data_IF_198216192653
#
_entry.id   IF_198216192653
#
_cell.length_a   1.000
_cell.length_b   1.000
_cell.length_c   1.000
_cell.angle_alpha   90.00
_cell.angle_beta   90.00
_cell.angle_gamma   90.00
#
_symmetry.space_group_name_H-M   'P 1'
#
loop_
_entity.id
_entity.type
_entity.pdbx_description
1 polymer ?
#
# COMPACT_ATOMS: atom_id res chain seq x y z
N UNK A 1 1.91 -4.28 -15.00
CA UNK A 1 2.63 -2.90 -13.85
C UNK A 1 3.05 -3.34 -12.27
N UNK A 2 4.00 -2.67 -11.77
CA UNK A 2 4.42 -3.09 -10.22
C UNK A 2 3.72 -1.75 -9.66
N UNK A 3 3.28 -2.59 -8.92
CA UNK A 3 2.32 -1.76 -7.35
C UNK A 3 2.82 -1.60 -6.62
N UNK A 4 3.82 -0.84 -6.45
CA UNK A 4 4.04 0.19 -4.34
C UNK A 4 2.97 0.16 -3.48
N UNK A 5 2.49 -0.56 -2.96
CA UNK A 5 1.09 -0.63 -2.12
C UNK A 5 1.86 -0.60 -0.59
N UNK A 6 2.59 -0.91 -0.25
CA UNK A 6 3.31 -1.31 0.79
C UNK A 6 3.71 0.15 1.70
N UNK A 7 4.06 1.08 1.06
CA UNK A 7 4.84 1.92 1.10
C UNK A 7 4.62 3.08 -0.01
N UNK A 8 4.86 4.25 0.32
CA UNK A 8 5.17 5.59 -0.09
C UNK A 8 6.22 6.08 -0.54
N UNK A 9 6.61 7.35 -1.41
CA UNK A 9 7.95 7.46 -1.59
C UNK A 9 7.45 9.01 -0.16
N UNK A 10 8.77 9.40 0.29
CA UNK A 10 8.97 10.71 1.24
C UNK A 10 8.34 11.93 0.15
N UNK A 11 8.46 12.36 -0.80
CA UNK A 11 7.39 13.35 -1.35
C UNK A 11 5.91 13.22 -1.38
N UNK A 12 5.20 12.06 -1.53
CA UNK A 12 3.92 11.63 -1.43
C UNK A 12 3.10 12.76 -0.66
N UNK A 13 2.12 13.25 -1.23
CA UNK A 13 1.73 14.55 -1.02
C UNK A 13 1.28 14.17 0.74
N UNK A 14 0.23 13.32 0.68
CA UNK A 14 -0.41 12.94 2.49
C UNK A 14 1.13 13.14 3.19
N UNK A 15 2.21 12.67 2.92
CA UNK A 15 3.06 12.01 3.65
C UNK A 15 3.81 13.61 4.50
N UNK A 16 3.61 14.64 2.90
CA UNK A 16 4.09 16.01 3.33
C UNK A 16 3.44 16.38 4.17
N UNK A 17 1.97 16.44 4.46
CA UNK A 17 1.11 17.00 4.81
C UNK A 17 1.48 16.68 6.50
N UNK A 18 1.39 15.20 6.33
CA UNK A 18 1.76 14.76 7.45
C UNK A 18 3.27 15.15 8.54
N UNK A 19 4.02 15.50 7.80
CA UNK A 19 5.43 16.26 8.05
C UNK A 19 5.32 17.88 8.89
N UNK A 20 4.63 18.45 7.61
CA UNK A 20 3.73 20.01 8.37
C UNK A 20 2.79 19.91 9.32
N UNK A 21 1.33 19.08 9.39
CA UNK A 21 0.98 19.59 9.99
C UNK A 21 0.58 18.75 11.54
N UNK A 22 1.67 17.38 11.24
CA UNK A 22 1.88 15.98 12.22
C UNK A 22 0.58 15.58 12.82
N UNK A 23 -0.17 15.72 13.97
CA UNK A 23 -1.29 15.12 14.43
C UNK A 23 -2.41 15.75 14.11
N UNK A 24 -2.47 17.06 13.27
CA UNK A 24 -3.47 17.92 12.98
C UNK A 24 -3.67 17.36 11.49
N UNK A 25 -2.79 16.72 10.80
CA UNK A 25 -3.06 16.55 9.41
C UNK A 25 -4.07 15.36 9.23
N UNK A 26 -4.92 15.54 7.92
CA UNK A 26 -6.09 14.48 7.80
C UNK A 26 -5.29 13.50 7.41
N UNK A 27 -4.21 13.15 6.99
CA UNK A 27 -3.68 11.45 6.55
C UNK A 27 -2.65 11.43 8.13
N UNK A 28 -2.60 11.83 9.09
CA UNK A 28 -1.82 11.65 10.25
C UNK A 28 -2.25 9.92 10.38
N UNK A 29 -3.25 9.72 10.16
CA UNK A 29 -3.89 7.76 10.46
C UNK A 29 -3.09 7.02 8.81
N UNK A 30 -2.81 7.80 7.93
CA UNK A 30 -2.35 6.85 6.74
C UNK A 30 -1.06 6.06 6.63
N UNK A 31 -0.85 6.61 7.73
CA UNK A 31 0.85 5.57 8.00
C UNK A 31 1.30 5.13 9.73
N UNK A 32 2.24 4.68 10.22
CA UNK A 32 2.59 4.10 11.42
C UNK A 32 3.48 5.01 12.05
N UNK A 33 2.76 6.16 12.12
CA UNK A 33 3.88 7.60 13.25
C UNK A 33 3.64 6.93 14.71
N UNK A 34 4.72 7.15 15.57
CA UNK A 34 5.17 6.25 16.67
C UNK A 34 5.04 7.73 17.36
N UNK A 35 5.12 9.15 17.24
CA UNK A 35 5.06 10.27 18.08
C UNK A 35 5.21 11.69 16.77
N UNK A 36 4.61 12.62 17.40
CA UNK A 36 4.87 13.94 17.19
C UNK A 36 5.39 14.92 17.55
N UNK A 37 6.25 15.59 17.19
CA UNK A 37 6.15 15.81 15.66
C UNK A 37 7.12 14.88 14.59
N UNK A 38 6.88 14.44 13.64
CA UNK A 38 7.62 13.32 12.83
C UNK A 38 8.80 14.11 12.84
N UNK A 39 9.83 13.30 12.85
CA UNK A 39 10.99 13.20 12.68
C UNK A 39 11.54 12.04 11.57
N UNK A 40 12.31 12.48 10.51
CA UNK A 40 13.07 11.63 9.94
C UNK A 40 14.42 11.12 10.10
N UNK A 41 15.91 11.57 11.21
CA UNK A 41 16.35 11.15 11.80
C UNK A 41 16.59 11.66 13.60
N UNK A 42 16.54 10.93 14.44
CA UNK A 42 16.47 9.30 14.07
C UNK A 42 14.93 9.58 13.21
N UNK A 43 14.26 8.51 12.39
CA UNK A 43 13.18 8.21 12.46
C UNK A 43 11.78 7.68 13.35
N UNK A 44 10.71 8.47 13.57
CA UNK A 44 9.42 7.95 14.41
C UNK A 44 8.56 7.14 14.10
N UNK A 45 8.85 6.83 12.92
CA UNK A 45 7.70 6.21 12.18
C UNK A 45 7.93 4.74 11.50
N UNK A 46 7.32 4.27 10.90
CA UNK A 46 7.62 2.59 10.52
C UNK A 46 7.96 2.82 8.92
N UNK A 47 9.16 2.15 8.39
CA UNK A 47 9.44 2.24 7.19
C UNK A 47 10.06 0.96 6.33
N UNK A 48 9.64 0.44 5.50
CA UNK A 48 10.14 -0.75 4.58
C UNK A 48 11.82 -0.65 4.87
N UNK A 49 12.53 -1.90 5.37
CA UNK A 49 14.02 -1.85 5.37
C UNK A 49 14.11 -0.94 6.07
N UNK A 50 13.69 -0.51 7.39
CA UNK A 50 14.01 1.18 8.38
C UNK A 50 14.38 2.45 7.22
N UNK A 51 14.04 2.25 5.94
CA UNK A 51 15.11 3.23 4.71
C UNK A 51 14.00 4.16 5.21
N UNK A 52 14.20 5.74 5.55
CA UNK A 52 14.00 6.83 6.12
C UNK A 52 12.89 7.78 4.90
N UNK A 53 13.14 7.14 3.31
CA UNK A 53 12.61 7.56 1.94
C UNK A 53 11.12 7.13 1.81
N UNK A 54 11.24 5.38 2.51
CA UNK A 54 9.99 4.88 2.15
C UNK A 54 8.75 4.44 3.38
N UNK A 55 8.04 5.67 3.87
CA UNK A 55 7.16 5.19 5.06
C UNK A 55 6.00 4.29 5.07
N UNK A 56 6.11 3.62 5.42
CA UNK A 56 4.86 2.43 5.48
C UNK A 56 3.52 3.18 5.31
N UNK A 57 2.44 2.67 4.62
CA UNK A 57 1.02 2.93 4.51
C UNK A 57 0.10 1.65 5.73
N UNK A 58 -0.59 2.49 6.42
CA UNK A 58 -1.53 1.48 6.79
C UNK A 58 -2.57 1.30 6.05
N UNK A 59 -2.44 0.26 5.31
CA UNK A 59 -3.99 -0.26 4.50
C UNK A 59 -4.84 -0.59 5.30
N UNK A 60 -4.15 -1.20 6.64
CA UNK A 60 -5.93 -1.29 7.26
C UNK A 60 -6.52 0.04 7.57
N UNK A 61 -6.08 1.02 7.41
CA UNK A 61 -6.90 2.23 6.95
C UNK A 61 -7.94 2.17 6.09
N UNK A 62 -9.52 2.37 6.16
CA UNK A 62 -10.61 2.13 4.78
C UNK A 62 -9.95 3.20 4.00
N UNK A 63 -9.71 4.47 4.19
CA UNK A 63 -9.26 5.58 2.93
C UNK A 63 -7.47 5.32 2.35
N UNK A 64 -6.87 4.61 3.14
CA UNK A 64 -5.91 4.15 2.60
C UNK A 64 -5.85 3.33 0.90
N UNK A 65 -6.90 1.84 2.06
CA UNK A 65 -7.13 1.07 0.94
C UNK A 65 -7.97 1.42 -0.26
N UNK A 66 -9.03 1.97 0.08
CA UNK A 66 -9.47 2.63 -0.57
C UNK A 66 -8.98 3.20 -1.98
N UNK A 67 -8.07 3.94 -1.67
CA UNK A 67 -7.19 4.97 -2.36
C UNK A 67 -6.52 3.82 -3.32
N UNK A 68 -5.87 3.16 -2.81
CA UNK A 68 -4.57 2.28 -3.52
C UNK A 68 -5.60 1.36 -4.47
N UNK A 69 -6.80 0.76 -4.29
CA UNK A 69 -7.71 0.27 -5.08
C UNK A 69 -8.15 0.97 -6.17
N UNK A 70 -8.45 2.41 -6.22
CA UNK A 70 -8.74 3.25 -7.17
C UNK A 70 -7.50 3.76 -7.84
N UNK A 71 -6.56 3.96 -7.01
CA UNK A 71 -5.01 3.74 -8.09
C UNK A 71 -5.25 2.48 -9.18
N UNK A 72 -5.18 1.57 -8.31
CA UNK A 72 -5.22 0.22 -9.35
C UNK A 72 -6.20 0.24 -10.40
N UNK A 73 -7.43 0.35 -10.40
CA UNK A 73 -8.54 0.37 -10.89
C UNK A 73 -8.21 1.72 -12.10
N UNK A 74 -8.06 2.73 -11.74
CA UNK A 74 -7.55 3.87 -12.88
C UNK A 74 -6.62 3.65 -13.39
N UNK A 75 -5.19 3.25 -13.52
CA UNK A 75 -4.36 2.31 -14.52
C UNK A 75 -4.88 1.04 -15.43
N UNK A 76 -5.22 -0.11 -14.59
CA UNK A 76 -6.38 -1.19 -15.57
C UNK A 76 -7.01 -0.30 -16.54
N UNK A 77 -8.04 1.12 -16.44
CA UNK A 77 -9.42 1.52 -17.06
C UNK A 77 -8.35 2.42 -18.33
N UNK A 78 -7.09 3.27 -17.80
CA UNK A 78 -6.76 3.86 -18.55
C UNK A 78 -5.81 3.67 -19.76
N UNK A 79 -5.09 2.65 -19.02
CA UNK A 79 -3.53 2.27 -20.23
C UNK A 79 -4.34 0.58 -20.43
N UNK A 80 -5.05 -0.19 -19.83
CA UNK A 80 -5.72 -1.89 -20.16
C UNK A 80 -4.57 -2.44 -20.23
N UNK A 81 -3.84 -2.29 -18.76
CA UNK A 81 -2.44 -3.27 -18.76
C UNK A 81 -3.86 -4.60 -18.14
N UNK A 82 -2.74 -5.72 -18.37
CA UNK A 82 -3.60 -6.80 -18.29
C UNK A 82 -3.09 -7.76 -16.45
N UNK A 83 -2.33 -6.94 -15.64
CA UNK A 83 -1.99 -7.65 -14.54
C UNK A 83 -0.87 -6.45 -13.59
N UNK A 84 -1.37 -6.40 -11.90
CA UNK A 84 0.05 -6.09 -11.36
C UNK A 84 0.87 -7.30 -10.89
N UNK A 85 1.66 -6.75 -10.74
CA UNK A 85 2.81 -7.28 -9.90
C UNK A 85 3.10 -6.10 -8.44
N UNK A 86 2.93 -7.21 -7.49
CA UNK A 86 2.64 -6.50 -6.38
C UNK A 86 3.98 -6.46 -5.61
N UNK A 87 4.51 -4.73 -5.34
CA UNK A 87 5.95 -5.28 -4.49
C UNK A 87 6.00 -5.27 -3.07
N UNK A 88 6.73 -6.26 -2.17
CA UNK A 88 6.96 -6.47 -0.73
C UNK A 88 4.99 -7.04 -0.16
N UNK A 89 4.86 -7.71 -1.03
CA UNK A 89 3.38 -8.10 -0.94
C UNK A 89 3.21 -9.35 0.60
N UNK A 90 4.10 -9.83 1.11
CA UNK A 90 3.86 -10.54 2.13
C UNK A 90 3.96 -9.67 3.80
N UNK A 91 4.43 -8.79 3.57
CA UNK A 91 4.63 -7.59 4.42
C UNK A 91 2.98 -6.93 4.78
N UNK A 92 2.22 -6.86 3.90
CA UNK A 92 0.80 -6.55 3.43
C UNK A 92 -0.19 -7.50 4.32
N UNK A 93 -1.11 -7.53 5.26
CA UNK A 93 -2.36 -8.51 5.77
C UNK A 93 -3.03 -9.20 4.63
N UNK A 94 -3.21 -10.09 5.13
CA UNK A 94 -3.99 -11.13 3.86
C UNK A 94 -5.20 -10.44 3.94
N UNK A 95 -6.08 -9.83 4.52
CA UNK A 95 -7.67 -9.62 4.76
C UNK A 95 -7.53 -7.97 3.47
N UNK A 96 -6.10 -7.54 3.33
CA UNK A 96 -6.18 -6.42 2.67
C UNK A 96 -6.24 -7.25 0.86
N UNK A 97 -5.70 -8.22 0.71
CA UNK A 97 -5.45 -8.47 -0.37
C UNK A 97 -6.61 -9.18 -0.71
N UNK A 98 -7.69 -10.03 -0.19
CA UNK A 98 -8.96 -10.75 -0.22
C UNK A 98 -9.66 -9.39 -0.62
N UNK A 99 -9.56 -8.31 -0.02
CA UNK A 99 -10.93 -7.06 -0.27
C UNK A 99 -10.41 -6.68 -2.20
N UNK A 100 -8.59 -6.16 -1.86
CA UNK A 100 -8.12 -6.08 -3.05
C UNK A 100 -8.46 -6.87 -4.53
N UNK A 101 -8.08 -8.19 -4.33
CA UNK A 101 -8.86 -9.04 -5.03
C UNK A 101 -10.34 -8.89 -5.49
N UNK A 102 -11.13 -9.24 -4.56
CA UNK A 102 -12.51 -9.08 -4.69
C UNK A 102 -13.11 -7.79 -5.92
N UNK A 103 -12.28 -6.49 -5.26
CA UNK A 103 -12.84 -5.18 -5.90
C UNK A 103 -11.90 -5.18 -7.25
N UNK A 104 -10.84 -5.57 -7.42
CA UNK A 104 -10.42 -5.44 -8.76
C UNK A 104 -10.89 -6.52 -9.71
N UNK A 105 -11.09 -7.58 -9.03
CA UNK A 105 -11.85 -8.97 -10.14
C UNK A 105 -13.44 -8.63 -10.44
N UNK A 106 -14.09 -7.83 -9.47
CA UNK A 106 -16.07 -7.59 -9.52
C UNK A 106 -15.72 -6.90 -10.65
N UNK A 107 -14.58 -5.90 -11.48
CA UNK A 107 -14.37 -4.81 -12.30
C UNK A 107 -13.84 -5.53 -13.88
N UNK A 108 -13.08 -6.11 -13.21
CA UNK A 108 -11.82 -6.47 -14.23
C UNK A 108 -11.44 -8.16 -14.22
N UNK A 109 -12.31 -9.20 -14.05
CA UNK A 109 -12.26 -10.20 -13.80
C UNK A 109 -11.12 -11.26 -14.61
N UNK A 110 -10.40 -10.83 -15.89
CA UNK A 110 -9.43 -11.44 -16.34
C UNK A 110 -8.02 -10.93 -15.72
N UNK A 111 -7.70 -9.70 -14.71
CA UNK A 111 -6.65 -9.05 -14.46
C UNK A 111 -5.58 -10.24 -13.79
N UNK A 112 -4.70 -9.91 -14.03
CA UNK A 112 -3.76 -11.17 -13.50
C UNK A 112 -3.10 -10.12 -12.42
N UNK A 113 -2.82 -11.17 -10.64
CA UNK A 113 -2.29 -10.33 -10.07
C UNK A 113 -0.99 -11.35 -9.17
N UNK A 114 0.03 -10.50 -9.26
CA UNK A 114 1.52 -11.37 -9.16
C UNK A 114 1.99 -10.70 -7.31
N UNK A 115 2.05 -11.57 -6.74
CA UNK A 115 2.73 -11.35 -5.37
C UNK A 115 4.39 -11.35 -5.09
N UNK A 116 5.34 -10.39 -5.25
CA UNK A 116 6.37 -10.73 -4.10
C UNK A 116 6.69 -11.17 -3.17
N UNK A 117 6.86 -12.31 -3.18
CA UNK A 117 7.10 -12.69 -1.80
C UNK A 117 8.50 -13.55 -1.53
N UNK A 118 9.21 -13.27 -0.38
CA UNK A 118 10.66 -14.11 -0.67
C UNK A 118 10.78 -15.61 0.25
N UNK A 119 9.26 -15.82 0.64
CA UNK A 119 9.08 -16.70 1.84
C UNK A 119 7.97 -17.81 1.54
N UNK A 120 7.53 -18.63 2.45
CA UNK A 120 6.28 -19.17 1.90
C UNK A 120 5.34 -18.95 1.20
N UNK A 121 5.01 -18.68 -0.58
CA UNK A 121 3.49 -18.03 -0.60
C UNK A 121 2.60 -19.05 -0.55
N UNK A 122 2.32 -20.01 0.34
CA UNK A 122 1.53 -20.98 0.44
C UNK A 122 0.10 -20.07 0.85
N UNK A 123 0.44 -19.58 1.85
CA UNK A 123 -0.52 -18.42 2.39
C UNK A 123 -1.45 -17.50 1.96
N UNK A 124 -0.63 -16.92 0.25
CA UNK A 124 -1.43 -16.21 -0.35
C UNK A 124 -1.85 -16.66 -1.87
N UNK A 125 -1.47 -17.99 -1.92
CA UNK A 125 -1.74 -19.02 -3.33
C UNK A 125 -3.06 -19.99 -2.86
N UNK A 126 -4.06 -19.30 -1.53
CA UNK A 126 -5.38 -20.55 -1.75
C UNK A 126 -6.42 -19.85 -2.24
N UNK A 127 -6.29 -19.18 -3.73
CA UNK A 127 -7.15 -18.43 -4.53
C UNK A 127 -8.29 -17.42 -4.25
N UNK A 128 -7.80 -16.93 -2.97
CA UNK A 128 -8.61 -16.14 -2.63
C UNK A 128 -8.09 -14.71 -2.42
N UNK A 129 -6.49 -14.35 -2.59
CA UNK A 129 -5.96 -13.01 -2.34
C UNK A 129 -4.99 -12.73 -4.03
N UNK A 130 -3.99 -13.97 -4.16
CA UNK A 130 -2.98 -13.44 -5.98
C UNK A 130 -3.79 -14.55 -6.55
#
# INVERSE_FOLDING_TARGET
MTGFFNHCGYTFGPFQDVLRNGAKSPYADWFYIKSFPVKTDPQNYECVGYYKYMPKMRVSNPEVSNFIIDVADYWIRETHIDGWRLDVADEIDCTFWQYFRRKLKQKHPHIFLLGETWGNASKMLQGDQL
#
